data_IF_040422564909
#
_entry.id   IF_040422564909
#
_cell.length_a   1.000
_cell.length_b   1.000
_cell.length_c   1.000
_cell.angle_alpha   90.00
_cell.angle_beta   90.00
_cell.angle_gamma   90.00
#
_symmetry.space_group_name_H-M   'P 1'
#
loop_
_entity.id
_entity.type
_entity.pdbx_description
1 polymer ?
#
# COMPACT_ATOMS: atom_id res chain seq x y z
N UNK A 1 -15.55 13.97 6.08
CA UNK A 1 -14.96 13.04 4.87
C UNK A 1 -16.03 12.84 4.20
N UNK A 2 -15.64 13.26 2.17
CA UNK A 2 -16.50 13.02 1.93
C UNK A 2 -16.91 11.33 0.90
N UNK A 3 -18.44 11.33 1.01
CA UNK A 3 -18.83 9.74 0.43
C UNK A 3 -18.35 10.15 -0.82
N UNK A 4 -17.08 9.30 -1.54
CA UNK A 4 -17.48 8.07 -1.64
C UNK A 4 -15.71 7.38 -0.08
N UNK A 5 -14.95 8.33 0.07
CA UNK A 5 -14.02 8.19 0.90
C UNK A 5 -14.02 6.96 1.93
N UNK A 6 -15.25 7.43 2.52
CA UNK A 6 -15.79 6.86 4.11
C UNK A 6 -16.11 5.21 3.71
N UNK A 7 -16.34 5.09 2.41
CA UNK A 7 -16.75 3.61 1.65
C UNK A 7 -15.84 3.16 1.84
N UNK A 8 -14.82 3.50 0.94
CA UNK A 8 -13.29 2.72 0.63
C UNK A 8 -12.88 2.48 2.10
N UNK A 9 -12.71 3.90 2.82
CA UNK A 9 -11.84 3.05 3.96
C UNK A 9 -12.72 2.36 5.03
N UNK A 10 -13.76 1.74 4.86
CA UNK A 10 -14.53 0.96 5.51
C UNK A 10 -14.56 -0.52 4.70
N UNK A 11 -14.23 -0.06 3.81
CA UNK A 11 -14.12 -1.64 2.84
C UNK A 11 -12.36 -2.37 3.52
N UNK A 12 -11.50 -1.32 2.92
CA UNK A 12 -10.13 -1.56 3.37
C UNK A 12 -10.00 -2.07 4.85
N UNK A 13 -10.57 -1.14 5.60
CA UNK A 13 -10.07 -1.60 7.41
C UNK A 13 -10.87 -2.58 7.54
N UNK A 14 -12.09 -2.44 7.04
CA UNK A 14 -12.73 -3.53 8.02
C UNK A 14 -13.48 -4.94 7.38
N UNK A 15 -13.42 -4.53 6.21
CA UNK A 15 -13.92 -5.65 4.98
C UNK A 15 -12.80 -6.71 4.82
N UNK A 16 -11.62 -6.09 4.29
CA UNK A 16 -10.28 -6.98 4.06
C UNK A 16 -9.27 -7.19 5.09
N UNK A 17 -8.88 -5.80 5.87
CA UNK A 17 -8.29 -6.01 6.75
C UNK A 17 -8.36 -6.61 8.47
N UNK A 18 -9.92 -6.93 8.28
CA UNK A 18 -10.72 -6.66 9.31
C UNK A 18 -10.28 -6.78 10.72
N UNK A 19 -9.50 -5.32 10.80
CA UNK A 19 -8.98 -4.24 11.56
C UNK A 19 -10.56 -3.71 12.64
N UNK A 20 -9.99 -3.97 14.00
CA UNK A 20 -11.30 -3.53 15.16
C UNK A 20 -11.19 -1.94 15.00
N UNK A 21 -12.88 -1.70 15.60
CA UNK A 21 -12.84 -0.11 15.66
C UNK A 21 -12.04 0.40 16.80
N UNK A 22 -11.83 1.38 15.95
CA UNK A 22 -11.03 2.11 17.35
C UNK A 22 -9.50 1.96 17.21
N UNK A 23 -8.80 0.80 16.48
CA UNK A 23 -7.91 0.07 16.14
C UNK A 23 -6.84 0.65 15.73
N UNK A 24 -5.35 1.30 15.73
CA UNK A 24 -4.54 2.06 15.06
C UNK A 24 -4.12 0.74 13.70
N UNK A 25 -3.76 1.83 12.71
CA UNK A 25 -3.46 0.64 11.65
C UNK A 25 -1.96 1.31 11.69
N UNK A 26 -0.68 0.28 11.98
CA UNK A 26 0.29 0.86 11.59
C UNK A 26 1.20 0.04 10.63
N UNK A 27 2.45 1.10 10.49
CA UNK A 27 2.71 -0.35 8.80
C UNK A 27 3.63 -1.92 9.41
N UNK A 28 4.05 -1.62 10.72
CA UNK A 28 4.35 -2.75 10.73
C UNK A 28 3.10 -3.74 11.14
N UNK A 29 2.10 -3.57 11.26
CA UNK A 29 1.17 -4.36 11.06
C UNK A 29 0.40 -4.69 9.66
N UNK A 30 0.77 -3.84 8.84
CA UNK A 30 0.60 -3.91 7.35
C UNK A 30 1.93 -5.07 6.92
N UNK A 31 2.84 -5.20 7.42
CA UNK A 31 4.00 -5.88 7.47
C UNK A 31 4.06 -7.12 7.84
N UNK A 32 3.51 -7.12 8.90
CA UNK A 32 3.38 -8.54 9.67
C UNK A 32 1.74 -9.63 9.20
N UNK A 33 1.07 -8.73 8.35
CA UNK A 33 0.01 -8.92 7.34
C UNK A 33 0.59 -10.04 6.10
N UNK A 34 1.54 -9.01 5.84
CA UNK A 34 2.49 -9.15 4.19
C UNK A 34 1.91 -8.57 3.32
N UNK A 35 0.90 -7.35 3.32
CA UNK A 35 0.97 -6.20 2.37
C UNK A 35 1.06 -5.07 2.93
N UNK A 36 1.82 -4.32 1.47
CA UNK A 36 1.45 -2.95 2.16
C UNK A 36 1.64 -2.27 0.66
N UNK A 37 1.13 -2.89 -0.40
CA UNK A 37 0.15 -1.99 -1.96
C UNK A 37 -0.90 -2.91 -2.04
N UNK A 38 -1.24 -1.96 -3.28
CA UNK A 38 -2.76 -2.02 -3.92
C UNK A 38 -2.43 -2.02 -5.54
N UNK A 39 -3.02 -2.75 -6.10
CA UNK A 39 -2.53 -2.16 -7.65
C UNK A 39 -4.29 -2.06 -8.05
N UNK A 40 -4.09 -1.51 -8.71
CA UNK A 40 -5.38 -0.34 -9.25
C UNK A 40 -5.32 -0.84 -10.97
N UNK A 41 -6.47 -1.88 -11.38
CA UNK A 41 -6.40 -1.54 -12.67
C UNK A 41 -7.53 -0.78 -13.38
N UNK A 42 -7.45 -0.32 -14.51
CA UNK A 42 -8.32 0.77 -15.58
C UNK A 42 -9.08 -0.71 -16.17
N UNK A 43 -10.27 -0.79 -16.24
CA UNK A 43 -11.06 -2.21 -16.55
C UNK A 43 -11.89 -1.21 -17.68
N UNK A 44 -12.27 -0.19 -17.03
CA UNK A 44 -12.88 0.46 -17.97
C UNK A 44 -12.56 2.23 -18.09
N UNK A 45 -13.66 3.49 -18.25
CA UNK A 45 -13.61 4.66 -18.69
C UNK A 45 -13.97 5.04 -16.61
N UNK A 46 -14.90 4.40 -16.19
CA UNK A 46 -15.82 4.44 -15.03
C UNK A 46 -15.17 3.65 -14.13
N UNK A 47 -14.59 2.02 -14.44
CA UNK A 47 -14.78 1.14 -13.49
C UNK A 47 -13.21 0.74 -13.03
N UNK A 48 -12.64 0.64 -12.27
CA UNK A 48 -11.60 0.53 -11.67
C UNK A 48 -11.51 -0.88 -10.71
N UNK A 49 -10.83 -1.80 -10.67
CA UNK A 49 -10.39 -2.99 -9.79
C UNK A 49 -9.31 -2.85 -9.04
N UNK A 50 -9.21 -3.12 -7.43
CA UNK A 50 -7.99 -2.63 -6.66
C UNK A 50 -7.95 -4.39 -6.80
N UNK A 51 -6.71 -4.55 -5.82
CA UNK A 51 -6.25 -6.17 -5.85
C UNK A 51 -5.26 -5.61 -4.83
N UNK A 52 -4.82 -6.41 -3.81
CA UNK A 52 -3.54 -7.03 -3.10
C UNK A 52 -2.20 -7.45 -3.30
N UNK A 53 -1.31 -6.92 -3.00
CA UNK A 53 0.16 -7.14 -3.44
C UNK A 53 0.76 -7.52 -2.14
N UNK A 54 1.67 -8.45 -2.58
CA UNK A 54 3.00 -9.00 -1.23
C UNK A 54 3.60 -7.97 -1.22
N UNK A 55 4.39 -7.63 -0.02
CA UNK A 55 5.34 -6.79 0.74
C UNK A 55 6.58 -6.16 -0.15
N UNK A 56 6.61 -5.63 -0.59
CA UNK A 56 8.03 -5.25 -1.82
C UNK A 56 7.81 -5.44 -3.27
N UNK A 57 6.50 -5.34 -3.28
CA UNK A 57 5.94 -5.58 -4.76
C UNK A 57 5.89 -3.74 -5.30
N UNK A 58 5.74 -2.99 -5.29
CA UNK A 58 5.74 -1.36 -5.23
C UNK A 58 7.47 -1.75 -5.80
N UNK A 59 8.54 -1.93 -5.12
CA UNK A 59 9.81 -1.47 -5.04
C UNK A 59 10.44 -2.20 -6.34
N UNK A 60 9.97 -3.64 -6.77
CA UNK A 60 10.05 -4.58 -7.31
C UNK A 60 9.42 -3.94 -8.57
N UNK A 61 8.28 -3.51 -8.45
CA UNK A 61 8.34 -2.94 -10.00
C UNK A 61 8.90 -1.75 -10.57
N UNK A 62 8.88 -0.91 -9.74
CA UNK A 62 10.77 0.51 -9.87
C UNK A 62 11.48 -0.20 -10.62
N UNK A 63 12.38 -1.23 -9.59
CA UNK A 63 13.26 -1.81 -10.10
C UNK A 63 12.78 -2.48 -11.92
N UNK A 64 12.42 -3.02 -12.30
CA UNK A 64 11.84 -3.80 -13.50
C UNK A 64 11.14 -2.80 -14.77
N UNK A 65 10.94 -1.71 -13.73
CA UNK A 65 10.50 -0.81 -14.85
C UNK A 65 11.71 0.62 -15.23
N UNK A 66 12.94 0.58 -14.22
CA UNK A 66 13.82 1.23 -14.30
C UNK A 66 13.55 3.00 -13.92
N UNK A 67 12.91 3.19 -13.11
CA UNK A 67 12.85 4.33 -12.47
C UNK A 67 13.73 4.14 -11.06
N UNK A 68 15.09 4.53 -11.52
CA UNK A 68 16.09 4.72 -10.70
C UNK A 68 15.41 5.77 -9.74
N UNK A 69 15.01 6.09 -8.86
CA UNK A 69 14.90 6.90 -7.72
C UNK A 69 16.52 6.74 -6.54
N UNK A 70 16.89 7.99 -6.78
CA UNK A 70 18.45 7.20 -6.01
C UNK A 70 17.69 7.97 -4.59
N UNK A 71 18.37 6.64 -3.87
CA UNK A 71 18.50 6.55 -2.24
C UNK A 71 19.82 6.21 -1.94
N UNK A 72 20.57 6.90 -2.42
CA UNK A 72 22.06 6.82 -1.67
C UNK A 72 22.15 7.45 -0.23
N UNK A 73 21.86 6.54 0.82
CA UNK A 73 21.66 6.49 2.09
C UNK A 73 23.16 6.35 2.17
N UNK A 74 24.09 7.53 2.26
CA UNK A 74 25.51 7.34 2.63
C UNK A 74 25.33 7.64 4.49
N UNK A 75 25.29 6.69 4.74
CA UNK A 75 25.52 6.37 6.45
C UNK A 75 26.52 5.65 6.37
N UNK A 76 27.42 6.76 6.47
CA UNK A 76 29.18 6.16 6.59
C UNK A 76 30.09 7.83 7.44
N UNK A 77 29.43 8.09 8.55
CA UNK A 77 30.01 8.72 9.50
C UNK A 77 29.67 8.26 10.84
N UNK A 78 29.86 6.97 10.86
CA UNK A 78 30.75 6.72 12.39
C UNK A 78 32.19 6.70 12.49
N UNK A 79 32.52 8.04 13.14
CA UNK A 79 33.35 8.91 14.56
C UNK A 79 33.46 10.29 15.20
#
# INVERSE_FOLDING_TARGET
>A
MSNPNSALGKWLLRDVLNLPEREMMTYDKLQAIGLDTVVIYKTDNKTYDIDFTRIGSYEKFLNENGESGEEEASDDDEE
#
